data_IF_596093260673
#
_entry.id   IF_596093260673
#
_cell.length_a   1.000
_cell.length_b   1.000
_cell.length_c   1.000
_cell.angle_alpha   90.00
_cell.angle_beta   90.00
_cell.angle_gamma   90.00
#
_symmetry.space_group_name_H-M   'P 1'
#
loop_
_entity.id
_entity.type
_entity.pdbx_description
1 polymer ?
#
# COMPACT_ATOMS: atom_id res chain seq x y z
N UNK A 1 -10.19 5.32 15.84
CA UNK A 1 -11.43 4.95 14.96
C UNK A 1 -10.04 3.67 14.13
N UNK A 2 -9.42 3.77 13.68
CA UNK A 2 -8.58 2.61 13.24
C UNK A 2 -7.71 1.87 14.46
N UNK A 3 -7.56 2.50 15.28
CA UNK A 3 -7.05 1.87 16.31
C UNK A 3 -7.52 0.69 17.19
N UNK A 4 -9.13 0.62 16.99
CA UNK A 4 -9.71 -0.36 17.00
C UNK A 4 -9.79 -1.39 16.06
N UNK A 5 -9.58 -1.07 15.33
CA UNK A 5 -9.24 -2.43 14.42
C UNK A 5 -7.69 -3.26 14.42
N UNK A 6 -6.45 -2.44 15.26
CA UNK A 6 -5.37 -3.15 15.16
C UNK A 6 -5.58 -4.63 15.87
N UNK A 7 -6.42 -5.00 17.04
CA UNK A 7 -5.91 -6.61 16.94
C UNK A 7 -6.58 -7.67 16.32
N UNK A 8 -7.62 -7.12 14.89
CA UNK A 8 -8.03 -7.93 14.34
C UNK A 8 -6.99 -7.57 12.81
N UNK A 9 -6.21 -6.75 12.74
CA UNK A 9 -5.22 -6.46 11.48
C UNK A 9 -4.14 -7.18 12.33
N UNK A 10 -3.60 -7.57 13.59
CA UNK A 10 -2.52 -8.31 13.70
C UNK A 10 -2.63 -10.03 14.37
N UNK A 11 -3.69 -10.53 13.40
CA UNK A 11 -4.04 -11.64 13.43
C UNK A 11 -2.73 -11.76 12.39
N UNK A 12 -2.45 -13.82 13.07
CA UNK A 12 -2.20 -14.31 11.98
C UNK A 12 -2.84 -14.48 10.50
N UNK A 13 -2.06 -14.28 9.37
CA UNK A 13 -2.63 -14.12 8.03
C UNK A 13 -3.26 -15.85 7.71
N UNK A 14 -2.71 -17.11 8.44
CA UNK A 14 -3.94 -18.43 7.85
C UNK A 14 -4.66 -18.69 8.33
N UNK A 15 -4.94 -17.58 9.69
CA UNK A 15 -6.69 -17.76 10.42
C UNK A 15 -7.54 -16.89 10.12
N UNK A 16 -8.58 -17.05 9.51
CA UNK A 16 -9.46 -16.72 8.69
C UNK A 16 -10.38 -15.44 9.75
N UNK A 17 -10.43 -14.67 9.03
CA UNK A 17 -10.89 -13.79 9.76
C UNK A 17 -12.86 -13.82 10.09
N UNK A 18 -13.56 -14.10 11.03
CA UNK A 18 -14.87 -14.45 10.90
C UNK A 18 -15.12 -13.40 10.47
N UNK A 19 -16.81 -13.58 9.52
CA UNK A 19 -16.81 -13.33 8.21
C UNK A 19 -18.01 -12.03 9.05
N UNK A 20 -18.42 -12.13 10.27
CA UNK A 20 -19.13 -11.05 10.78
C UNK A 20 -18.33 -9.69 11.21
N UNK A 21 -17.07 -10.14 11.45
CA UNK A 21 -15.85 -8.79 12.55
C UNK A 21 -15.39 -8.60 11.32
N UNK A 22 -14.84 -9.27 9.70
CA UNK A 22 -14.37 -8.95 8.93
C UNK A 22 -15.73 -7.74 7.87
N UNK A 23 -16.74 -7.96 8.18
CA UNK A 23 -17.79 -7.06 7.83
C UNK A 23 -18.07 -5.85 8.26
N UNK A 24 -17.70 -5.80 9.60
CA UNK A 24 -17.64 -4.77 10.49
C UNK A 24 -16.42 -4.18 10.83
N UNK A 25 -15.48 -4.56 10.46
CA UNK A 25 -14.19 -3.87 10.13
C UNK A 25 -13.85 -3.37 9.14
N UNK A 26 -14.51 -3.81 7.80
CA UNK A 26 -15.02 -3.13 6.28
C UNK A 26 -15.66 -1.75 6.45
N UNK A 27 -16.52 -1.77 7.40
CA UNK A 27 -17.49 -0.97 7.51
C UNK A 27 -16.99 0.35 8.62
N UNK A 28 -15.91 0.28 9.01
CA UNK A 28 -15.30 1.46 10.13
C UNK A 28 -14.40 1.93 9.63
N UNK A 29 -14.02 3.32 9.51
CA UNK A 29 -12.70 3.77 8.94
C UNK A 29 -11.50 3.49 8.99
N UNK A 30 -10.47 3.59 8.71
CA UNK A 30 -9.95 4.19 7.38
C UNK A 30 -10.90 3.23 5.86
N UNK A 31 -11.59 2.48 6.26
CA UNK A 31 -11.90 1.65 4.93
C UNK A 31 -13.34 2.23 4.32
N UNK A 32 -13.09 2.18 3.43
CA UNK A 32 -14.18 2.61 2.39
C UNK A 32 -15.09 1.46 1.28
N UNK A 33 -16.20 1.53 1.37
CA UNK A 33 -16.89 0.34 0.65
C UNK A 33 -16.82 0.70 -0.92
N UNK A 34 -16.54 0.49 -1.34
CA UNK A 34 -16.36 0.48 -3.09
C UNK A 34 -16.96 -0.88 -3.80
N UNK A 35 -17.51 -1.32 -4.09
CA UNK A 35 -17.71 -2.37 -5.11
C UNK A 35 -16.93 -2.61 -6.04
N UNK A 36 -16.60 -4.08 -6.17
CA UNK A 36 -15.20 -4.58 -6.94
C UNK A 36 -13.98 -4.09 -6.56
N UNK A 37 -14.17 -3.43 -5.94
CA UNK A 37 -12.39 -3.31 -5.16
C UNK A 37 -12.58 -4.09 -3.89
N UNK A 38 -11.15 -3.97 -3.26
CA UNK A 38 -10.81 -4.53 -1.77
C UNK A 38 -9.62 -3.71 -1.15
N UNK A 39 -9.40 -3.91 0.03
CA UNK A 39 -8.18 -3.37 0.98
C UNK A 39 -8.30 -1.60 0.50
N UNK A 40 -9.58 -0.72 0.33
CA UNK A 40 -9.79 0.31 -0.07
C UNK A 40 -10.12 0.92 1.31
N UNK A 41 -9.12 2.03 1.10
CA UNK A 41 -8.98 3.20 2.26
C UNK A 41 -8.77 4.32 1.58
N UNK A 42 -9.55 5.41 2.54
CA UNK A 42 -9.33 7.28 2.75
C UNK A 42 -7.69 7.18 3.52
N UNK A 43 -6.88 7.47 3.55
CA UNK A 43 -6.11 8.01 4.30
C UNK A 43 -6.03 9.04 5.28
N UNK A 44 -7.25 9.89 5.11
CA UNK A 44 -7.09 10.72 5.26
C UNK A 44 -8.41 10.59 6.89
N UNK A 45 -8.76 9.15 6.56
CA UNK A 45 -9.69 8.72 8.16
C UNK A 45 -8.90 8.25 9.00
N UNK A 46 -7.44 8.17 8.84
CA UNK A 46 -6.42 7.30 9.77
C UNK A 46 -6.76 8.09 11.60
N UNK A 47 -7.36 8.49 11.59
CA UNK A 47 -7.38 9.42 13.16
C UNK A 47 -7.47 8.37 14.15
N UNK A 48 -6.20 8.65 14.75
CA UNK A 48 -5.53 7.93 16.11
C UNK A 48 -5.83 9.17 17.04
N UNK A 49 -6.05 8.78 18.12
CA UNK A 49 -6.02 9.49 19.81
C UNK A 49 -4.41 9.75 19.81
N UNK A 50 -4.04 10.78 20.06
CA UNK A 50 -2.70 11.34 20.19
C UNK A 50 -2.30 10.60 21.60
N UNK A 51 -1.04 10.17 21.30
CA UNK A 51 -0.74 9.70 22.59
C UNK A 51 0.10 10.52 23.72
N UNK A 52 0.31 12.16 23.04
CA UNK A 52 1.19 12.81 23.64
C UNK A 52 0.81 14.34 22.88
N UNK A 53 0.08 15.24 23.19
CA UNK A 53 -0.26 16.69 23.07
C UNK A 53 0.60 17.25 23.27
N UNK A 54 1.97 17.42 22.30
CA UNK A 54 3.16 19.23 22.82
C UNK A 54 2.19 20.00 22.83
N UNK A 55 3.00 21.23 24.07
CA UNK A 55 2.24 21.90 23.69
C UNK A 55 2.79 23.50 22.87
N UNK A 56 1.42 23.14 21.82
CA UNK A 56 1.67 24.48 20.17
C UNK A 56 0.15 24.05 19.82
N UNK A 57 -0.43 25.44 19.41
CA UNK A 57 -1.71 26.03 19.50
C UNK A 57 -2.56 24.92 18.95
N UNK A 58 -3.72 24.35 19.72
CA UNK A 58 -4.76 23.87 19.61
C UNK A 58 -4.42 22.20 18.25
N UNK A 59 -5.64 21.78 18.88
CA UNK A 59 -6.13 20.04 18.32
C UNK A 59 -6.19 20.02 16.66
N UNK A 60 -5.43 20.75 15.74
CA UNK A 60 -5.46 20.27 14.09
C UNK A 60 -5.15 18.94 14.08
N UNK A 61 -5.71 17.97 13.95
CA UNK A 61 -5.33 16.80 13.48
C UNK A 61 -4.26 16.70 12.38
N UNK A 62 -2.79 16.64 13.04
CA UNK A 62 -2.21 16.72 11.78
C UNK A 62 -1.97 15.47 10.56
N UNK A 63 -2.31 14.98 9.32
CA UNK A 63 -3.14 14.16 8.33
C UNK A 63 -3.34 14.55 7.29
N UNK A 64 -3.38 13.75 6.26
CA UNK A 64 -4.21 13.66 5.16
C UNK A 64 -5.38 14.32 5.42
N UNK A 65 -5.83 15.31 4.48
CA UNK A 65 -7.37 15.66 4.40
C UNK A 65 -8.23 14.49 4.34
N UNK A 66 -9.06 14.37 4.45
CA UNK A 66 -10.37 13.22 4.16
C UNK A 66 -10.58 13.36 2.75
N UNK A 67 -10.81 12.14 1.77
CA UNK A 67 -11.30 12.26 0.42
C UNK A 67 -10.36 12.44 -0.50
N UNK A 68 -8.96 12.90 -0.16
CA UNK A 68 -7.88 13.12 -0.91
C UNK A 68 -7.24 12.36 -1.66
N UNK A 69 -6.21 11.14 -0.13
CA UNK A 69 -5.90 10.14 -1.14
C UNK A 69 -6.51 8.63 -0.70
N UNK A 70 -6.39 8.04 -1.65
CA UNK A 70 -7.49 6.69 -1.48
C UNK A 70 -5.89 5.83 -2.01
N UNK A 71 -6.37 4.35 -1.42
CA UNK A 71 -5.22 3.19 -1.60
C UNK A 71 -6.03 1.97 -1.87
N UNK A 72 -5.66 1.07 -2.93
CA UNK A 72 -7.22 0.06 -2.99
C UNK A 72 -5.99 -1.22 -3.37
N UNK A 73 -6.31 -2.50 -3.39
CA UNK A 73 -6.04 -3.29 -4.35
C UNK A 73 -6.61 -3.01 -5.74
N UNK A 74 -5.52 -4.36 -6.62
CA UNK A 74 -6.10 -4.53 -8.17
C UNK A 74 -7.35 -3.50 -8.83
N UNK A 75 -7.50 -2.99 -9.32
CA UNK A 75 -9.15 -2.68 -10.11
C UNK A 75 -9.43 -3.69 -11.15
N UNK A 76 -9.43 -4.48 -11.30
CA UNK A 76 -9.33 -5.46 -12.44
C UNK A 76 -11.37 -6.07 -12.38
N UNK A 77 -11.54 -5.99 -11.33
CA UNK A 77 -12.91 -6.53 -10.78
C UNK A 77 -13.71 -4.86 -11.21
N UNK A 78 -13.60 -4.16 -11.14
CA UNK A 78 -14.61 -2.89 -11.29
C UNK A 78 -15.13 -2.71 -13.03
N UNK A 79 -14.46 -3.94 -13.64
CA UNK A 79 -14.93 -4.04 -15.22
C UNK A 79 -16.21 -4.59 -15.04
N UNK A 80 -16.39 -5.45 -13.99
CA UNK A 80 -18.22 -6.02 -13.73
C UNK A 80 -18.97 -5.33 -12.56
N UNK A 81 -18.56 -4.50 -12.60
CA UNK A 81 -19.09 -3.62 -10.89
C UNK A 81 -19.33 -2.10 -11.45
N UNK A 82 -20.47 -1.52 -12.23
CA UNK A 82 -20.59 -0.40 -12.42
C UNK A 82 -21.19 0.44 -11.21
N UNK A 83 -21.73 0.32 -10.41
CA UNK A 83 -21.73 0.92 -9.29
C UNK A 83 -20.32 1.43 -8.42
N UNK A 84 -19.68 0.08 -8.32
CA UNK A 84 -18.20 0.63 -8.02
C UNK A 84 -17.40 1.89 -8.77
N UNK A 85 -17.67 1.56 -10.00
CA UNK A 85 -17.13 2.60 -11.01
C UNK A 85 -17.77 3.67 -10.80
N UNK A 86 -19.03 4.36 -10.48
CA UNK A 86 -19.54 5.28 -10.19
C UNK A 86 -19.52 5.84 -8.24
N UNK A 87 -19.20 4.84 -7.75
CA UNK A 87 -18.82 4.92 -6.60
C UNK A 87 -16.67 5.53 -6.45
N UNK A 88 -16.43 5.56 -7.55
CA UNK A 88 -14.62 5.67 -7.32
C UNK A 88 -14.50 7.28 -8.21
N UNK A 89 -15.84 7.60 -9.43
CA UNK A 89 -15.56 8.63 -9.95
C UNK A 89 -16.78 9.90 -9.57
N UNK A 90 -17.69 9.64 -8.73
CA UNK A 90 -18.79 10.22 -8.32
C UNK A 90 -18.56 10.04 -6.77
N UNK A 91 -18.65 9.40 -6.21
CA UNK A 91 -18.77 9.71 -5.02
C UNK A 91 -17.14 9.72 -4.41
N UNK A 92 -16.40 9.08 -4.65
CA UNK A 92 -14.81 9.54 -3.82
C UNK A 92 -14.13 10.91 -5.14
N UNK A 93 -15.08 11.03 -6.23
CA UNK A 93 -14.18 12.08 -6.80
C UNK A 93 -12.73 11.90 -6.93
N UNK A 94 -12.49 10.34 -7.42
CA UNK A 94 -10.86 10.31 -8.04
C UNK A 94 -11.31 10.60 -9.47
N UNK A 95 -9.94 11.46 -9.91
CA UNK A 95 -9.32 11.94 -11.02
C UNK A 95 -8.41 11.61 -11.24
N UNK A 96 -7.37 11.05 -10.67
CA UNK A 96 -6.42 9.98 -11.27
C UNK A 96 -6.16 9.00 -10.35
N UNK A 97 -5.77 7.53 -11.07
CA UNK A 97 -6.16 6.41 -10.67
C UNK A 97 -4.18 6.24 -10.86
N UNK A 98 -3.01 5.47 -10.11
CA UNK A 98 -1.75 5.65 -10.10
C UNK A 98 -1.36 3.78 -10.22
N UNK A 99 -1.16 2.81 -10.95
CA UNK A 99 -1.01 2.07 -11.22
C UNK A 99 0.50 1.34 -10.76
N UNK A 100 0.81 0.42 -9.74
CA UNK A 100 2.08 0.54 -9.07
C UNK A 100 2.31 -1.34 -9.55
N UNK A 101 1.52 -1.83 -10.56
CA UNK A 101 2.07 -3.15 -11.04
C UNK A 101 3.07 -3.14 -11.59
N UNK A 102 3.97 -4.36 -12.37
CA UNK A 102 4.86 -4.54 -13.07
C UNK A 102 4.26 -4.82 -14.23
N UNK A 103 4.96 -4.72 -15.47
CA UNK A 103 4.44 -4.84 -16.83
C UNK A 103 3.72 -6.08 -16.86
N UNK A 104 4.01 -7.34 -16.45
CA UNK A 104 3.36 -8.11 -16.33
C UNK A 104 2.21 -8.59 -15.59
N UNK A 105 1.74 -7.79 -14.61
CA UNK A 105 0.36 -7.44 -13.50
C UNK A 105 -0.05 -6.70 -14.70
N UNK A 106 -0.18 -5.69 -15.15
CA UNK A 106 -0.47 -4.49 -15.64
C UNK A 106 -1.20 -5.36 -16.80
N UNK A 107 -0.36 -5.83 -17.58
CA UNK A 107 -0.96 -6.50 -19.05
C UNK A 107 -1.53 -7.54 -19.01
N UNK A 108 -1.52 -8.24 -18.03
CA UNK A 108 -2.20 -9.84 -17.58
C UNK A 108 -3.66 -9.11 -17.44
N UNK A 109 -3.68 -8.20 -16.31
CA UNK A 109 -5.23 -7.87 -15.71
C UNK A 109 -5.29 -6.23 -16.10
N UNK A 110 -5.63 -5.67 -16.79
CA UNK A 110 -5.95 -4.11 -17.45
C UNK A 110 -6.95 -3.63 -16.61
N UNK A 111 -6.75 -2.52 -15.81
CA UNK A 111 -7.78 -1.61 -15.14
C UNK A 111 -9.08 -1.17 -16.23
N UNK A 112 -9.90 -0.97 -15.41
CA UNK A 112 -11.61 -0.21 -16.36
C UNK A 112 -11.08 1.12 -16.48
N UNK A 113 -11.24 1.81 -17.49
CA UNK A 113 -11.60 3.12 -18.01
C UNK A 113 -12.47 3.89 -17.76
N UNK A 114 -12.37 4.88 -16.58
CA UNK A 114 -13.82 5.38 -16.47
C UNK A 114 -13.83 6.81 -16.53
N UNK A 115 -14.71 6.76 -16.98
CA UNK A 115 -14.96 8.25 -17.78
C UNK A 115 -14.94 9.74 -16.58
N UNK A 116 -13.58 10.51 -17.49
CA UNK A 116 -13.38 11.75 -16.56
C UNK A 116 -12.38 11.50 -15.46
N UNK A 117 -11.84 10.36 -15.52
CA UNK A 117 -10.75 9.86 -14.85
C UNK A 117 -9.42 9.20 -15.55
N UNK A 118 -8.01 9.91 -15.26
CA UNK A 118 -6.89 9.51 -15.95
C UNK A 118 -6.08 7.85 -15.20
N UNK A 119 -6.16 7.30 -16.23
CA UNK A 119 -5.46 6.08 -15.59
C UNK A 119 -4.01 6.40 -15.40
N UNK A 120 -2.62 6.37 -15.08
CA UNK A 120 -1.51 6.48 -15.12
C UNK A 120 -0.43 5.24 -14.56
N UNK A 121 0.47 4.73 -15.73
CA UNK A 121 0.96 3.48 -15.24
C UNK A 121 1.97 3.86 -16.14
N UNK A 122 3.33 4.24 -15.05
CA UNK A 122 4.48 4.49 -15.99
C UNK A 122 5.52 3.03 -15.51
N UNK A 123 4.82 2.02 -15.23
CA UNK A 123 5.85 0.79 -15.10
C UNK A 123 6.77 0.94 -13.99
N UNK A 124 7.52 -0.30 -13.86
CA UNK A 124 8.61 -0.46 -12.98
C UNK A 124 10.05 -0.18 -13.16
N UNK A 125 10.87 0.50 -13.25
CA UNK A 125 12.48 1.09 -13.99
C UNK A 125 13.17 -0.48 -13.43
N UNK A 126 13.83 -0.83 -14.35
CA UNK A 126 14.95 -1.68 -14.17
C UNK A 126 14.22 -3.53 -14.77
N UNK A 127 13.64 -3.32 -15.03
CA UNK A 127 12.50 -4.39 -16.31
C UNK A 127 13.26 -4.42 -17.41
N UNK A 128 14.20 -5.18 -17.65
CA UNK A 128 15.28 -5.11 -18.93
C UNK A 128 14.27 -5.38 -19.65
N UNK A 129 14.35 -4.86 -20.73
CA UNK A 129 13.88 -5.07 -22.44
C UNK A 129 14.46 -6.96 -22.95
N UNK A 130 13.27 -7.81 -21.92
CA UNK A 130 13.20 -9.23 -22.81
C UNK A 130 13.76 -10.04 -21.91
N UNK A 131 13.63 -9.81 -20.11
CA UNK A 131 13.68 -10.61 -19.58
C UNK A 131 11.77 -11.35 -19.28
N UNK A 132 11.39 -12.54 -19.99
CA UNK A 132 10.20 -13.03 -19.95
C UNK A 132 9.83 -13.86 -19.00
N UNK A 133 10.75 -13.69 -17.89
CA UNK A 133 10.62 -14.73 -16.56
C UNK A 133 10.27 -13.36 -15.30
N UNK A 134 8.95 -13.82 -14.41
CA UNK A 134 8.32 -13.26 -13.23
C UNK A 134 9.59 -13.25 -12.61
N UNK A 135 10.40 -12.78 -11.81
CA UNK A 135 11.57 -13.08 -10.67
C UNK A 135 10.73 -14.21 -9.93
N UNK A 136 11.96 -14.95 -9.81
CA UNK A 136 11.70 -16.00 -8.62
C UNK A 136 11.36 -15.32 -7.50
N UNK A 137 10.81 -15.09 -6.60
CA UNK A 137 10.67 -14.20 -5.68
C UNK A 137 11.82 -15.10 -4.19
N UNK A 138 13.19 -14.40 -4.50
CA UNK A 138 13.62 -14.96 -3.43
C UNK A 138 13.65 -15.18 -1.59
N UNK A 139 12.90 -16.27 -1.23
CA UNK A 139 12.47 -16.16 0.01
C UNK A 139 13.39 -16.57 0.82
N UNK A 140 14.99 -16.82 0.74
CA UNK A 140 16.12 -16.92 1.78
C UNK A 140 16.17 -15.54 2.67
N UNK A 141 16.12 -14.53 2.21
CA UNK A 141 16.00 -13.37 3.07
C UNK A 141 14.80 -13.23 4.05
N UNK A 142 13.49 -14.08 4.17
CA UNK A 142 12.57 -13.82 4.64
C UNK A 142 12.67 -15.13 5.96
N UNK A 143 13.74 -15.97 6.02
CA UNK A 143 13.60 -17.31 6.67
C UNK A 143 13.80 -16.91 8.03
N UNK A 144 14.67 -16.08 8.28
CA UNK A 144 15.37 -15.70 9.52
C UNK A 144 14.73 -14.50 9.73
N UNK A 145 15.00 -13.93 11.27
CA UNK A 145 14.61 -12.72 11.88
C UNK A 145 13.53 -11.97 11.54
N UNK A 146 12.32 -13.03 11.94
CA UNK A 146 10.46 -13.14 11.36
C UNK A 146 10.96 -12.17 9.96
N UNK A 147 11.84 -12.63 9.14
CA UNK A 147 11.34 -11.65 7.67
C UNK A 147 12.33 -10.52 7.48
N UNK A 148 12.65 -10.17 9.04
CA UNK A 148 13.17 -8.10 8.49
C UNK A 148 13.80 -8.17 7.36
N UNK A 149 14.77 -8.66 7.24
CA UNK A 149 15.64 -8.63 6.04
C UNK A 149 14.93 -8.92 4.68
N UNK A 150 14.12 -9.86 4.17
CA UNK A 150 13.40 -9.47 3.52
C UNK A 150 12.39 -8.58 2.99
N UNK A 151 12.16 -7.71 3.89
CA UNK A 151 11.24 -7.24 4.13
C UNK A 151 11.87 -5.54 3.84
N UNK A 152 13.04 -5.61 4.20
CA UNK A 152 13.77 -4.12 3.96
C UNK A 152 14.02 -4.43 2.54
N UNK A 153 15.15 -5.19 2.13
CA UNK A 153 15.36 -5.50 0.82
C UNK A 153 13.94 -5.42 -0.18
N UNK A 154 13.20 -5.86 -0.15
CA UNK A 154 11.64 -5.55 -0.81
C UNK A 154 11.41 -4.22 -0.89
N UNK A 155 10.90 -3.61 0.35
CA UNK A 155 10.41 -2.30 0.42
C UNK A 155 11.46 -0.85 -0.55
N UNK A 156 12.90 -0.89 0.06
CA UNK A 156 14.16 -0.34 -0.56
C UNK A 156 13.91 -0.84 -2.64
N UNK A 157 13.90 -2.11 -3.04
CA UNK A 157 13.63 -2.34 -4.38
C UNK A 157 12.46 -1.73 -4.61
N UNK A 158 11.06 -1.35 -4.19
CA UNK A 158 9.72 -0.84 -4.25
C UNK A 158 10.32 0.92 -4.59
N UNK A 159 10.62 1.31 -3.60
CA UNK A 159 11.33 2.55 -3.87
C UNK A 159 12.16 3.19 -5.08
N UNK A 160 13.24 2.32 -5.30
CA UNK A 160 13.88 2.44 -6.80
C UNK A 160 13.22 2.15 -8.08
N UNK A 161 12.49 1.02 -7.80
CA UNK A 161 12.08 0.43 -8.96
C UNK A 161 10.45 1.59 -9.72
N UNK A 162 10.10 1.81 -8.27
CA UNK A 162 8.62 2.53 -8.67
C UNK A 162 8.58 4.17 -8.23
N UNK A 163 10.07 4.82 -8.19
CA UNK A 163 10.17 6.20 -7.90
C UNK A 163 9.54 7.15 -9.55
N UNK A 164 9.12 6.59 -10.72
CA UNK A 164 8.79 7.17 -11.70
C UNK A 164 7.16 7.59 -11.01
N UNK A 165 6.69 6.25 -10.86
CA UNK A 165 5.00 6.62 -10.33
C UNK A 165 5.15 7.48 -9.03
N UNK A 166 5.91 7.35 -7.82
CA UNK A 166 5.99 8.02 -6.60
C UNK A 166 6.19 9.01 -6.75
N UNK A 167 7.06 9.80 -7.76
CA UNK A 167 7.32 11.33 -8.24
C UNK A 167 5.93 11.94 -9.12
N UNK A 168 5.39 10.91 -9.75
CA UNK A 168 4.41 11.44 -10.61
C UNK A 168 2.93 11.20 -9.52
N UNK A 169 2.80 10.88 -8.68
CA UNK A 169 2.07 10.99 -7.78
C UNK A 169 2.36 12.48 -6.74
N UNK A 170 3.28 12.58 -6.36
CA UNK A 170 3.63 13.71 -5.71
C UNK A 170 3.56 15.27 -6.09
N UNK A 171 3.77 15.02 -7.71
CA UNK A 171 3.42 16.14 -8.84
C UNK A 171 1.88 16.47 -8.59
N UNK A 172 0.99 15.27 -8.84
CA UNK A 172 -0.13 15.42 -8.67
C UNK A 172 -0.72 15.96 -7.01
N UNK A 173 0.05 15.82 -6.39
CA UNK A 173 -0.24 16.28 -4.72
C UNK A 173 -0.22 17.99 -4.77
N UNK A 174 1.74 18.18 -5.62
CA UNK A 174 1.76 19.30 -5.64
C UNK A 174 1.11 20.04 -6.36
N UNK A 175 0.40 20.19 -7.64
CA UNK A 175 0.40 20.95 -9.06
C UNK A 175 -1.49 20.95 -9.07
N UNK A 176 -2.08 19.47 -8.88
CA UNK A 176 -3.65 19.65 -8.76
C UNK A 176 -4.07 18.90 -7.67
N UNK A 177 -3.65 20.04 -6.53
CA UNK A 177 -4.57 19.97 -4.98
C UNK A 177 -6.01 19.48 -4.65
N UNK A 178 -6.88 20.46 -5.90
CA UNK A 178 -7.91 20.07 -6.21
C UNK A 178 -8.29 18.40 -5.78
N UNK A 179 -7.48 17.70 -6.69
CA UNK A 179 -7.96 16.60 -7.72
C UNK A 179 -7.92 14.85 -6.79
N UNK A 180 -8.80 13.90 -5.68
CA UNK A 180 -8.79 13.12 -5.67
C UNK A 180 -7.90 12.37 -6.49
N UNK A 181 -6.93 11.43 -5.12
CA UNK A 181 -6.23 10.14 -6.26
C UNK A 181 -6.41 9.22 -5.32
N UNK A 182 -5.96 8.09 -6.46
CA UNK A 182 -6.32 7.03 -5.64
C UNK A 182 -5.29 6.11 -6.43
N UNK A 183 -4.06 5.46 -5.39
CA UNK A 183 -3.22 4.40 -6.39
C UNK A 183 -3.49 2.97 -5.58
N UNK A 184 -2.96 1.80 -6.48
CA UNK A 184 -3.44 0.47 -6.14
C UNK A 184 -1.82 -0.33 -6.70
N UNK A 185 -2.12 -1.65 -6.21
CA UNK A 185 -1.06 -2.47 -6.60
C UNK A 185 -1.65 -3.59 -7.12
N UNK A 186 -1.38 -5.16 -6.75
CA UNK A 186 -1.82 -6.39 -7.08
C UNK A 186 -2.85 -6.41 -5.65
N UNK A 187 -2.20 -6.41 -4.59
CA UNK A 187 -2.80 -6.52 -3.47
C UNK A 187 -3.42 -5.36 -2.61
N UNK A 188 -2.88 -4.36 -2.92
CA UNK A 188 -2.94 -3.16 -1.92
C UNK A 188 -2.09 -2.58 -1.18
N UNK A 189 -0.95 -3.47 -0.99
CA UNK A 189 -0.56 -4.17 0.59
C UNK A 189 1.11 -3.43 0.35
N UNK A 190 1.76 -3.88 -0.08
CA UNK A 190 2.98 -3.97 -0.57
C UNK A 190 3.68 -2.21 -0.73
N UNK A 191 3.61 -2.84 -2.10
CA UNK A 191 4.05 -1.09 -2.90
C UNK A 191 3.23 0.10 -2.97
N UNK A 192 1.86 -0.38 -2.67
CA UNK A 192 0.91 0.64 -2.23
C UNK A 192 1.22 0.42 -0.78
N UNK A 193 1.68 0.09 0.11
CA UNK A 193 1.91 0.69 1.75
C UNK A 193 3.53 1.43 1.30
N UNK A 194 4.07 0.83 0.89
CA UNK A 194 5.54 2.25 0.99
C UNK A 194 5.11 3.25 0.29
N UNK A 195 4.21 3.32 -0.48
CA UNK A 195 3.76 4.76 -1.07
C UNK A 195 2.73 5.33 0.23
N UNK A 196 1.92 4.55 0.39
CA UNK A 196 1.16 5.44 1.52
C UNK A 196 1.77 6.16 2.59
N UNK A 197 2.96 5.18 3.67
CA UNK A 197 3.76 5.03 4.53
C UNK A 197 4.57 6.63 4.13
N UNK A 198 5.30 6.70 3.06
CA UNK A 198 5.94 7.71 2.53
C UNK A 198 4.40 9.37 2.67
N UNK A 199 3.21 9.01 2.15
CA UNK A 199 2.33 10.14 2.32
C UNK A 199 2.16 10.72 3.33
N UNK A 200 2.11 9.67 4.17
CA UNK A 200 1.47 9.45 6.05
C UNK A 200 2.46 10.36 6.14
N UNK A 201 3.77 10.08 6.68
CA UNK A 201 4.72 10.58 7.52
C UNK A 201 5.47 12.17 6.55
N UNK A 202 4.94 12.13 5.20
CA UNK A 202 5.01 14.01 4.57
C UNK A 202 3.93 14.74 5.24
N UNK A 203 2.59 14.14 5.37
CA UNK A 203 1.42 14.64 6.04
C UNK A 203 1.44 15.06 7.72
N UNK A 204 2.31 14.14 8.30
CA UNK A 204 3.37 14.70 9.78
C UNK A 204 2.10 13.64 10.38
N UNK A 205 1.51 12.39 9.79
CA UNK A 205 1.66 11.33 10.99
C UNK A 205 2.36 10.88 11.91
N UNK A 206 1.89 10.32 12.93
CA UNK A 206 3.05 9.52 13.91
C UNK A 206 3.64 8.17 13.59
N UNK A 207 4.51 7.88 13.60
CA UNK A 207 4.78 6.29 13.53
C UNK A 207 3.69 5.38 13.98
N UNK A 208 3.33 5.35 15.06
CA UNK A 208 2.16 4.52 15.29
C UNK A 208 0.58 4.70 14.31
N UNK A 209 0.53 5.66 14.09
CA UNK A 209 -0.86 5.93 12.93
C UNK A 209 -0.08 5.26 11.70
N UNK A 210 1.06 5.61 11.24
CA UNK A 210 1.46 4.64 10.14
C UNK A 210 1.61 3.32 10.11
N UNK A 211 2.38 2.53 11.02
CA UNK A 211 2.16 1.17 11.68
C UNK A 211 0.83 0.70 11.55
N UNK A 212 -0.08 1.57 11.92
CA UNK A 212 -1.65 1.33 12.20
C UNK A 212 -2.27 0.94 10.12
N UNK A 213 -2.15 2.24 9.89
CA UNK A 213 -2.38 2.00 8.42
C UNK A 213 -1.77 0.57 7.56
N UNK A 214 -0.29 0.20 7.96
CA UNK A 214 0.46 -0.70 7.03
C UNK A 214 -0.47 -1.91 7.35
N UNK A 215 -0.43 -2.25 9.29
CA UNK A 215 -1.23 -3.67 9.00
C UNK A 215 -2.51 -3.48 9.39
N UNK A 216 -3.86 -2.50 8.92
CA UNK A 216 -5.21 -2.48 8.76
C UNK A 216 -5.29 -3.44 7.10
N UNK A 217 -3.94 -3.48 6.26
CA UNK A 217 -4.00 -4.26 4.86
C UNK A 217 -4.33 -5.81 5.41
N UNK A 218 -3.71 -6.26 6.55
CA UNK A 218 -4.51 -8.06 6.84
C UNK A 218 -5.93 -7.96 6.89
N UNK A 219 -6.32 -6.86 6.81
CA UNK A 219 -8.24 -6.77 7.05
C UNK A 219 -8.43 -6.55 5.60
N UNK A 220 -7.81 -5.55 5.28
CA UNK A 220 -8.28 -5.37 3.61
C UNK A 220 -8.23 -6.74 2.89
N UNK A 221 -7.27 -7.54 2.84
CA UNK A 221 -6.73 -8.64 1.82
C UNK A 221 -7.42 -9.74 2.06
N UNK A 222 -8.19 -9.92 3.52
CA UNK A 222 -9.16 -10.86 3.38
C UNK A 222 -9.76 -11.66 2.55
N UNK A 223 -10.33 -11.05 1.54
CA UNK A 223 -11.17 -11.68 0.54
C UNK A 223 -9.91 -11.98 -0.65
N UNK A 224 -8.82 -11.51 -0.52
CA UNK A 224 -7.85 -12.16 -1.19
C UNK A 224 -6.50 -13.11 -0.47
N UNK A 225 -7.06 -13.54 0.50
CA UNK A 225 -6.31 -14.14 1.54
C UNK A 225 -5.83 -15.78 1.01
N UNK A 226 -7.24 -16.25 0.34
CA UNK A 226 -6.54 -17.79 -0.07
C UNK A 226 -5.81 -17.81 -1.17
N UNK A 227 -5.93 -16.75 -2.46
CA UNK A 227 -5.16 -16.87 -3.38
C UNK A 227 -3.28 -16.25 -2.73
N UNK A 228 -3.33 -15.12 -1.93
CA UNK A 228 -2.34 -15.29 -1.36
C UNK A 228 -1.27 -16.08 -0.55
N UNK A 229 -2.27 -17.27 0.23
CA UNK A 229 -1.76 -18.65 0.43
C UNK A 229 -1.74 -19.50 -0.66
N UNK A 230 -2.48 -19.68 -1.35
CA UNK A 230 -2.51 -20.52 -2.75
C UNK A 230 -0.70 -20.24 -2.95
N UNK A 231 -0.38 -19.21 -3.42
CA UNK A 231 0.91 -18.60 -3.87
C UNK A 231 2.08 -19.32 -2.52
N UNK A 232 1.73 -18.73 -1.49
CA UNK A 232 2.55 -19.73 -0.61
C UNK A 232 3.05 -21.42 -0.66
N UNK A 233 1.55 -22.42 -0.69
CA UNK A 233 1.41 -23.67 -1.03
C UNK A 233 2.49 -24.28 -2.06
N UNK A 234 2.10 -23.53 -3.41
CA UNK A 234 3.55 -23.56 -4.56
C UNK A 234 4.75 -23.44 -4.57
N UNK A 235 5.48 -22.61 -3.53
CA UNK A 235 6.59 -22.08 -3.44
C UNK A 235 7.12 -22.71 -2.51
N UNK A 236 6.34 -23.53 -1.08
CA UNK A 236 6.68 -24.75 -0.29
C UNK A 236 6.61 -26.03 -0.60
N UNK A 237 5.99 -26.02 -1.95
CA UNK A 237 5.71 -27.74 -2.35
C UNK A 237 6.83 -28.28 -3.08
N UNK A 238 7.71 -27.16 -3.33
CA UNK A 238 8.78 -27.26 -4.67
C UNK A 238 8.12 -28.10 -5.90
N UNK A 239 7.15 -27.68 -6.20
CA UNK A 239 5.99 -28.20 -7.66
C UNK A 239 6.70 -27.85 -8.68
N UNK A 240 7.57 -28.37 -9.03
CA UNK A 240 7.73 -28.67 -10.73
C UNK A 240 6.75 -29.04 -11.49
N UNK A 241 6.80 -28.91 -12.42
CA UNK A 241 5.63 -29.11 -13.66
C UNK A 241 5.15 -29.74 -13.75
N UNK A 242 5.34 -30.97 -13.29
CA UNK A 242 5.03 -32.55 -13.27
C UNK A 242 3.97 -33.13 -11.83
N UNK A 243 3.80 -32.47 -11.02
CA UNK A 243 2.44 -32.41 -10.14
C UNK A 243 2.77 -33.49 -9.12
N UNK A 244 4.35 -33.88 -8.95
CA UNK A 244 3.99 -34.76 -7.24
C UNK A 244 3.63 -33.68 -5.99
N UNK A 245 3.15 -34.18 -5.58
CA UNK A 245 2.69 -33.97 -4.49
C UNK A 245 3.52 -34.32 -2.92
N UNK A 246 4.61 -33.89 -2.27
CA UNK A 246 5.08 -33.95 -1.29
C UNK A 246 4.61 -32.84 -0.52
N UNK A 247 4.43 -33.43 1.13
CA UNK A 247 3.65 -32.87 2.08
C UNK A 247 5.83 -31.56 2.77
N UNK A 248 5.49 -30.70 2.54
CA UNK A 248 6.74 -29.72 3.06
C UNK A 248 6.31 -28.99 4.03
N UNK A 249 6.84 -28.71 5.12
CA UNK A 249 6.31 -28.44 6.47
C UNK A 249 6.57 -26.68 6.33
N UNK A 250 5.84 -25.70 7.17
CA UNK A 250 5.86 -24.60 7.07
C UNK A 250 7.21 -23.60 7.04
N UNK A 251 7.00 -23.23 5.40
CA UNK A 251 7.91 -22.68 5.37
C UNK A 251 8.26 -21.54 6.00
N UNK A 252 9.38 -20.76 6.69
CA UNK A 252 9.64 -19.69 7.50
C UNK A 252 9.08 -18.28 6.91
N UNK A 253 10.23 -18.91 5.61
CA UNK A 253 10.28 -17.26 4.63
C UNK A 253 9.04 -17.10 4.58
N UNK A 254 8.05 -17.47 3.69
CA UNK A 254 7.09 -17.62 3.07
C UNK A 254 5.86 -17.04 4.22
N UNK A 255 5.48 -17.59 5.50
CA UNK A 255 4.87 -17.06 5.66
C UNK A 255 5.21 -15.66 6.51
N UNK A 256 6.83 -15.98 6.58
CA UNK A 256 6.91 -14.17 7.15
C UNK A 256 6.56 -12.50 5.75
N UNK A 257 7.07 -13.71 4.66
CA UNK A 257 6.27 -12.58 3.59
C UNK A 257 4.82 -12.16 3.41
N UNK A 258 4.06 -13.03 4.14
CA UNK A 258 3.00 -13.04 3.95
C UNK A 258 2.21 -12.41 5.00
N UNK A 259 2.89 -12.18 6.05
CA UNK A 259 2.51 -12.15 7.42
C UNK A 259 3.03 -10.68 7.76
N UNK A 260 2.18 -9.50 7.49
CA UNK A 260 2.47 -8.20 7.67
C UNK A 260 2.99 -7.73 9.41
N UNK A 261 4.30 -7.32 10.10
CA UNK A 261 4.86 -6.99 10.94
C UNK A 261 5.26 -5.62 11.24
N UNK A 262 5.18 -4.60 12.15
CA UNK A 262 5.50 -3.68 12.53
C UNK A 262 6.73 -3.61 12.79
N UNK A 263 7.47 -4.55 13.43
CA UNK A 263 9.18 -4.91 13.17
C UNK A 263 9.80 -4.33 11.49
N UNK A 264 8.71 -5.29 10.93
CA UNK A 264 9.71 -5.49 9.76
C UNK A 264 9.60 -3.90 8.93
N UNK A 265 8.04 -3.08 9.09
CA UNK A 265 8.39 -1.43 8.79
C UNK A 265 9.03 -1.02 9.38
N UNK A 266 9.54 -1.18 10.44
CA UNK A 266 10.06 0.14 11.63
C UNK A 266 12.04 -0.23 11.07
N UNK A 267 12.32 -1.86 10.49
CA UNK A 267 13.86 -1.96 10.15
C UNK A 267 13.83 -1.35 8.50
N UNK A 268 12.64 -1.19 7.69
CA UNK A 268 12.41 -0.60 6.55
C UNK A 268 12.60 0.40 6.90
N UNK A 269 11.97 1.20 7.88
CA UNK A 269 12.27 3.29 7.58
C UNK A 269 13.69 3.27 8.74
N UNK A 270 14.07 2.79 9.37
CA UNK A 270 15.44 2.81 10.10
C UNK A 270 16.25 3.06 9.04
N UNK A 271 16.10 1.93 7.86
CA UNK A 271 17.09 1.65 6.35
C UNK A 271 16.80 3.65 6.04
N UNK A 272 15.81 3.54 5.49
CA UNK A 272 15.52 5.30 4.85
C UNK A 272 15.56 5.73 5.51
N UNK A 273 15.90 6.09 7.06
CA UNK A 273 16.63 6.92 7.64
C UNK A 273 18.20 7.42 7.86
N UNK A 274 18.52 6.00 7.13
CA UNK A 274 20.21 6.00 7.18
C UNK A 274 20.55 6.48 5.76
N UNK A 275 19.62 5.56 4.90
CA UNK A 275 20.49 5.88 3.59
C UNK A 275 19.77 7.10 3.02
N UNK A 276 18.48 8.01 3.01
CA UNK A 276 18.46 8.96 2.62
C UNK A 276 17.88 10.44 3.50
N UNK A 277 17.77 10.38 5.17
CA UNK A 277 17.84 11.41 5.42
C UNK A 277 16.30 11.08 5.33
N UNK A 278 16.14 10.20 5.84
CA UNK A 278 14.11 9.75 5.85
C UNK A 278 13.33 9.91 4.49
N UNK A 279 12.31 9.90 4.73
CA UNK A 279 11.07 10.04 3.66
C UNK A 279 11.69 11.77 2.79
N UNK A 280 11.85 12.21 3.79
CA UNK A 280 11.66 13.54 2.52
C UNK A 280 13.20 14.14 2.45
N UNK A 281 14.11 13.14 2.87
CA UNK A 281 15.39 13.31 1.81
C UNK A 281 15.32 11.90 0.82
N UNK A 282 14.79 11.60 0.86
CA UNK A 282 14.39 10.28 -0.61
C UNK A 282 13.80 10.94 -1.66
N UNK A 283 12.27 12.33 -1.09
CA UNK A 283 11.98 12.69 -1.57
C UNK A 283 12.71 13.91 -2.75
N UNK A 284 13.62 14.36 -1.93
CA UNK A 284 14.35 15.76 -2.19
C UNK A 284 15.88 15.43 -3.25
N UNK A 285 16.52 14.38 -2.80
CA UNK A 285 18.00 13.78 -3.36
C UNK A 285 17.21 12.87 -3.98
N UNK A 286 15.59 12.15 -4.55
CA UNK A 286 15.97 10.88 -5.20
C UNK A 286 14.81 11.05 -6.24
N UNK A 287 14.06 11.53 -5.75
CA UNK A 287 12.43 11.82 -6.41
C UNK A 287 13.05 13.46 -7.43
N UNK A 288 13.77 14.17 -6.84
CA UNK A 288 14.36 15.45 -7.95
C UNK A 288 13.58 16.35 -6.99
N UNK A 289 12.26 16.49 -6.06
CA UNK A 289 12.30 17.91 -5.52
C UNK A 289 12.69 18.43 -5.29
N UNK A 290 12.36 19.53 -5.05
CA UNK A 290 12.89 21.10 -4.50
C UNK A 290 12.81 21.18 -2.81
N UNK A 291 13.46 21.87 -1.60
CA UNK A 291 12.93 21.78 -0.77
C UNK A 291 11.28 22.88 -0.89
N UNK A 292 11.36 23.72 -1.82
CA UNK A 292 10.35 24.25 -1.63
C UNK A 292 8.85 23.52 -2.26
N UNK A 293 9.37 22.72 -3.17
CA UNK A 293 8.21 21.39 -3.89
C UNK A 293 7.91 20.82 -2.92
N UNK A 294 8.62 20.36 -1.40
CA UNK A 294 8.43 19.58 -0.62
C UNK A 294 7.25 19.84 0.69
N UNK A 295 7.62 21.73 0.69
CA UNK A 295 6.60 22.63 1.79
C UNK A 295 5.00 22.46 1.49
N UNK A 296 5.26 22.82 -0.31
CA UNK A 296 3.78 22.49 -0.90
C UNK A 296 3.61 21.52 -0.72
N UNK A 297 3.96 20.32 -0.80
CA UNK A 297 3.53 19.13 -0.63
C UNK A 297 3.15 18.63 0.52
N UNK A 298 3.58 18.81 1.28
CA UNK A 298 3.20 18.78 2.71
C UNK A 298 1.90 19.62 3.53
N UNK A 299 1.71 21.07 2.48
CA UNK A 299 0.57 21.64 3.02
C UNK A 299 -0.96 21.36 2.43
N UNK A 300 -0.35 20.64 1.03
CA UNK A 300 -1.31 20.12 -0.34
C UNK A 300 -2.17 19.18 0.66
N UNK A 301 -1.14 18.45 1.50
CA UNK A 301 -1.61 17.16 1.66
C UNK A 301 -2.64 17.35 2.89
N UNK A 302 -2.57 18.55 4.02
CA UNK A 302 -3.31 18.68 5.11
C UNK A 302 -4.32 19.48 5.01
N UNK A 303 -3.89 20.90 3.94
CA UNK A 303 -4.94 22.08 3.90
C UNK A 303 -6.06 21.26 2.86
N UNK A 304 -7.01 22.21 3.68
CA UNK A 304 -8.52 21.86 2.56
C UNK A 304 -8.42 23.24 0.94
N UNK A 305 -8.32 22.67 0.07
CA UNK A 305 -8.09 23.55 -0.97
C UNK A 305 -10.07 24.45 -1.55
#
# INVERSE_FOLDING_TARGET
MAAHLRPLAETDIRVPIPAEQLLAALQTPPFVLVPGTFNTRDLGLLLLPRSNPGPGPGPQARGIRPGFIFRTGGLESLHRSSDGQAVVRDGLRVRRIFDLRSREEHARRPDPELDGVENVWLGDEGGGVGSEESPVMDLGPFVEGEGRAGYVAMYLDVLDRYKGTFREVLRSVRDRPGEAILFHCTAGRDRTGVLAGLLETLAGYDEETVRTDFLLSRIGIEVAREHLLGFARKYSEGVDSNGSSGEFPDVPGFYNLVSLKTACWDAFVEVVVKEYGGFEGYVTRVLGFSDEDLVKIKRNLIEDQ
#
